data_IF_400037568797
#
_entry.id   IF_400037568797
#
_cell.length_a   1.000
_cell.length_b   1.000
_cell.length_c   1.000
_cell.angle_alpha   90.00
_cell.angle_beta   90.00
_cell.angle_gamma   90.00
#
_symmetry.space_group_name_H-M   'P 1'
#
loop_
_entity.id
_entity.type
_entity.pdbx_description
1 polymer ?
#
# COMPACT_ATOMS: atom_id res chain seq x y z
N UNK A 1 5.81 -0.68 7.87
CA UNK A 1 4.50 -0.19 7.02
C UNK A 1 3.39 -1.50 7.67
N UNK A 2 1.98 -0.37 7.07
CA UNK A 2 0.65 -1.12 7.65
C UNK A 2 0.23 -2.68 7.16
N UNK A 3 0.02 -3.31 7.66
CA UNK A 3 -0.84 -4.56 7.03
C UNK A 3 -2.28 -4.07 6.82
N UNK A 4 -3.02 -4.74 5.98
CA UNK A 4 -4.22 -4.59 5.57
C UNK A 4 -4.30 -6.08 4.99
N UNK A 5 -5.71 -5.75 4.86
CA UNK A 5 -6.74 -7.31 4.32
C UNK A 5 -6.40 -7.11 2.65
N UNK A 6 -6.87 -5.96 2.01
CA UNK A 6 -7.05 -5.48 0.62
C UNK A 6 -5.84 -4.26 0.44
N UNK A 7 -5.01 -4.56 -0.45
CA UNK A 7 -3.89 -3.31 -0.80
C UNK A 7 -4.36 -2.66 -1.93
N UNK A 8 -5.08 -3.30 -2.83
CA UNK A 8 -5.56 -2.49 -3.98
C UNK A 8 -6.44 -1.61 -3.48
N UNK A 9 -7.40 -2.07 -2.44
CA UNK A 9 -8.61 -1.40 -2.04
C UNK A 9 -7.93 -0.07 -1.02
N UNK A 10 -7.14 -0.28 -0.49
CA UNK A 10 -6.84 0.87 0.51
C UNK A 10 -5.98 1.35 -0.32
N UNK A 11 -4.96 1.18 -1.41
CA UNK A 11 -4.59 1.80 -2.12
C UNK A 11 -5.47 3.36 -3.18
N UNK A 12 -6.33 2.31 -3.29
CA UNK A 12 -7.41 3.31 -4.10
C UNK A 12 -8.19 4.44 -3.27
N UNK A 13 -8.62 3.71 -1.81
CA UNK A 13 -8.77 4.78 -0.82
C UNK A 13 -7.81 6.13 -0.60
N UNK A 14 -6.56 5.85 -0.51
CA UNK A 14 -5.05 6.47 -0.32
C UNK A 14 -5.42 7.74 -1.29
N UNK A 15 -5.21 7.28 -2.56
CA UNK A 15 -5.00 8.09 -3.77
C UNK A 15 -6.39 9.07 -4.21
N UNK A 16 -7.57 8.27 -3.75
CA UNK A 16 -8.68 9.12 -3.66
C UNK A 16 -8.41 10.15 -2.42
N UNK A 17 -8.05 10.02 -1.41
CA UNK A 17 -7.76 11.15 -0.66
C UNK A 17 -6.92 12.15 -1.02
N UNK A 18 -5.88 11.52 -1.56
CA UNK A 18 -5.00 12.49 -2.05
C UNK A 18 -3.37 12.11 -1.76
N UNK A 19 -3.64 10.76 -1.62
CA UNK A 19 -1.93 10.19 -1.60
C UNK A 19 -1.78 10.09 -2.99
N UNK A 20 -0.10 10.08 -3.18
CA UNK A 20 0.70 9.95 -4.16
C UNK A 20 1.47 8.47 -3.90
N UNK A 21 1.06 7.64 -5.09
CA UNK A 21 1.68 6.49 -5.17
C UNK A 21 3.47 6.81 -5.33
N UNK A 22 4.30 6.13 -4.37
CA UNK A 22 5.82 6.29 -5.05
C UNK A 22 6.55 5.39 -5.53
N UNK A 23 5.78 3.73 -4.80
CA UNK A 23 6.55 2.75 -5.64
C UNK A 23 5.09 1.97 -5.70
N UNK A 24 4.73 1.65 -7.08
CA UNK A 24 3.77 0.80 -7.39
C UNK A 24 3.82 -0.60 -6.88
N UNK A 25 2.35 -1.03 -6.33
CA UNK A 25 2.75 -2.67 -5.93
C UNK A 25 2.89 -3.80 -6.63
N UNK A 26 4.09 -3.85 -5.29
CA UNK A 26 5.15 -5.50 -5.97
C UNK A 26 5.15 -6.47 -4.99
N UNK A 27 4.90 -7.86 -5.35
CA UNK A 27 5.20 -9.13 -4.81
C UNK A 27 6.06 -9.09 -4.32
N UNK A 28 6.64 -9.87 -2.68
CA UNK A 28 7.63 -9.93 -2.38
C UNK A 28 7.39 -11.03 -1.27
N UNK A 29 8.08 -12.19 -1.29
CA UNK A 29 7.96 -13.21 -0.49
C UNK A 29 6.43 -13.58 0.36
N UNK A 30 5.59 -13.73 -0.33
CA UNK A 30 4.74 -13.92 -0.07
C UNK A 30 3.59 -12.69 1.01
N UNK A 31 3.98 -11.69 0.60
CA UNK A 31 3.68 -10.53 0.60
C UNK A 31 3.55 -9.36 -0.42
N UNK A 32 2.62 -8.76 -0.88
CA UNK A 32 2.51 -7.55 -1.86
C UNK A 32 2.22 -6.13 -0.79
N UNK A 33 3.11 -5.48 -1.38
CA UNK A 33 3.86 -3.69 -0.45
C UNK A 33 3.34 -2.82 -1.96
N UNK A 34 3.23 -1.74 -1.22
CA UNK A 34 3.56 -0.42 -1.99
C UNK A 34 4.02 0.80 -1.21
N UNK A 35 4.73 1.65 -1.63
CA UNK A 35 4.96 3.08 -0.40
C UNK A 35 4.16 3.92 -1.51
N UNK A 36 3.35 4.95 -0.18
CA UNK A 36 2.43 5.98 -0.90
C UNK A 36 3.07 7.38 0.24
N UNK A 37 2.60 8.27 -0.58
CA UNK A 37 2.81 9.95 0.02
C UNK A 37 1.90 10.08 0.20
N UNK A 38 1.27 10.68 1.46
CA UNK A 38 0.20 11.28 1.93
C UNK A 38 0.01 13.07 1.74
N UNK A 39 -0.82 13.71 1.56
CA UNK A 39 -0.64 15.29 2.18
C UNK A 39 0.02 15.87 2.92
N UNK A 40 0.91 16.58 3.23
CA UNK A 40 2.19 16.62 4.22
C UNK A 40 3.22 15.93 4.07
N UNK A 41 3.37 15.11 3.01
CA UNK A 41 4.46 15.12 3.10
C UNK A 41 4.90 13.47 3.79
N UNK A 42 3.98 13.01 4.04
CA UNK A 42 4.39 11.38 4.97
C UNK A 42 4.57 10.13 3.64
N UNK A 43 5.46 9.73 4.47
CA UNK A 43 5.56 8.66 3.21
C UNK A 43 5.15 7.19 4.13
N UNK A 44 4.40 6.56 3.77
CA UNK A 44 4.00 4.91 4.47
C UNK A 44 4.18 3.97 3.44
N UNK A 45 5.01 2.59 4.11
CA UNK A 45 4.52 1.29 3.58
C UNK A 45 3.16 0.77 3.38
N UNK A 46 2.27 0.43 2.96
CA UNK A 46 1.14 -0.12 2.90
C UNK A 46 1.29 -1.90 2.48
N UNK A 47 1.19 -2.77 3.11
CA UNK A 47 1.44 -4.29 2.36
C UNK A 47 0.59 -5.07 3.25
N UNK A 48 -0.49 -5.83 2.07
CA UNK A 48 -0.62 -7.19 2.54
C UNK A 48 -0.30 -8.78 2.83
N UNK A 49 -0.46 -9.40 3.60
CA UNK A 49 0.57 -10.91 2.95
C UNK A 49 -0.61 -11.36 2.42
N UNK A 50 -0.31 -12.15 1.05
CA UNK A 50 -0.57 -12.94 0.29
C UNK A 50 -0.96 -14.25 1.07
N UNK A 51 -2.51 -14.27 1.08
CA UNK A 51 -2.80 -15.41 1.97
C UNK A 51 -2.45 -16.84 1.38
N UNK A 52 -1.27 -17.39 2.30
CA UNK A 52 -1.07 -18.83 2.50
C UNK A 52 -2.13 -19.93 1.81
N UNK A 53 -1.44 -20.26 0.50
CA UNK A 53 -2.95 -20.49 -0.06
C UNK A 53 -2.48 -22.60 0.61
#
# INVERSE_FOLDING_TARGET
>A
GYQVADLTATLGKATGSGAKVLVPAFDSKGRRSALVEFPGGYVAEIHQFNAAK
#
